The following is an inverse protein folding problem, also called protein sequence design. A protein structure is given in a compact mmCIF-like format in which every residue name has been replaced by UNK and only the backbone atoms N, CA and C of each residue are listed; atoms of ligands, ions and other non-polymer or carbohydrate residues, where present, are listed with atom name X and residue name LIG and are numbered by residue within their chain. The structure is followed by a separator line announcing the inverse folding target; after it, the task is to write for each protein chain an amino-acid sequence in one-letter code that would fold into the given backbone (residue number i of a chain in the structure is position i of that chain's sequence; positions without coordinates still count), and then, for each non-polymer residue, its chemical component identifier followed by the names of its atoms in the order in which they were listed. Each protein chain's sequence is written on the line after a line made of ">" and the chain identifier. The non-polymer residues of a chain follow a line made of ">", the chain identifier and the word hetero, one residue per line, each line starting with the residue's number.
data_IF_804903131035
#
_entry.id   IF_804903131035
#
_cell.length_a   1.000
_cell.length_b   1.000
_cell.length_c   1.000
_cell.angle_alpha   90.00
_cell.angle_beta   90.00
_cell.angle_gamma   90.00
#
_symmetry.space_group_name_H-M   'P 1'
#
loop_
_entity.id
_entity.type
_entity.pdbx_description
1 polymer ?
#
# COMPACT_ATOMS: atom_id res chain seq x y z
N UNK A 1 -0.67 4.19 72.84
CA UNK A 1 0.38 5.38 72.75
C UNK A 1 0.44 6.15 71.45
N UNK A 2 -0.43 7.20 71.10
CA UNK A 2 -0.70 8.33 70.85
C UNK A 2 0.66 8.46 69.67
N UNK A 3 0.61 8.91 68.20
CA UNK A 3 0.37 9.98 67.51
C UNK A 3 0.23 9.79 65.87
N UNK A 4 -1.20 10.21 65.43
CA UNK A 4 -1.37 11.43 64.50
C UNK A 4 -0.64 12.24 63.49
N UNK A 5 -0.73 12.58 62.43
CA UNK A 5 -0.93 13.41 61.76
C UNK A 5 -1.85 13.24 59.93
N UNK A 6 -2.84 14.56 59.59
CA UNK A 6 -3.38 14.06 58.39
C UNK A 6 -3.39 15.28 57.40
N UNK A 7 -4.17 14.86 56.40
CA UNK A 7 -4.42 16.33 55.70
C UNK A 7 -5.35 16.19 54.42
N UNK A 8 -6.62 16.65 54.22
CA UNK A 8 -8.06 16.35 54.00
C UNK A 8 -8.28 18.08 52.92
N UNK A 9 -8.41 17.61 51.80
CA UNK A 9 -9.98 18.24 51.48
C UNK A 9 -9.63 18.99 49.47
N UNK A 10 -10.44 18.35 48.75
CA UNK A 10 -12.11 18.64 49.15
C UNK A 10 -13.15 18.20 47.26
N UNK A 11 -13.94 17.60 47.10
CA UNK A 11 -15.37 16.92 45.90
C UNK A 11 -16.28 18.53 46.23
N UNK A 12 -16.02 18.71 45.38
CA UNK A 12 -17.63 19.65 45.00
C UNK A 12 -18.12 19.02 43.78
N UNK A 13 -20.17 18.64 44.12
CA UNK A 13 -21.32 18.06 43.29
C UNK A 13 -22.02 19.08 42.83
N UNK A 14 -22.50 19.16 42.01
CA UNK A 14 -23.59 19.68 41.47
C UNK A 14 -24.23 19.39 40.61
N UNK A 15 -25.21 18.38 39.82
CA UNK A 15 -26.35 18.76 40.23
C UNK A 15 -26.85 19.57 38.77
N UNK A 16 -27.18 18.55 37.46
CA UNK A 16 -28.98 18.69 36.77
C UNK A 16 -29.87 20.14 36.12
N UNK A 17 -29.69 19.86 35.06
CA UNK A 17 -31.40 19.93 34.68
C UNK A 17 -31.49 19.91 33.02
N UNK A 18 -32.56 19.26 32.31
CA UNK A 18 -33.01 18.38 31.48
C UNK A 18 -33.38 19.75 30.33
N UNK A 19 -33.19 19.06 29.37
CA UNK A 19 -33.80 19.82 27.83
C UNK A 19 -34.15 18.46 26.81
N UNK A 20 -35.19 18.63 26.66
CA UNK A 20 -36.07 17.35 25.74
C UNK A 20 -35.16 17.25 24.67
N UNK A 21 -35.82 16.12 23.88
CA UNK A 21 -35.71 15.78 22.20
C UNK A 21 -36.90 16.58 21.87
N UNK A 22 -36.35 16.81 20.53
CA UNK A 22 -37.39 16.86 19.25
C UNK A 22 -36.88 17.10 18.16
N UNK A 23 -37.38 16.26 16.90
CA UNK A 23 -37.12 15.71 15.60
C UNK A 23 -37.93 15.96 14.92
N UNK A 24 -37.58 17.24 13.59
CA UNK A 24 -38.41 17.21 12.49
C UNK A 24 -37.65 17.30 11.45
N UNK A 25 -38.11 16.81 10.31
CA UNK A 25 -37.65 16.30 8.98
C UNK A 25 -37.53 17.74 7.81
N UNK A 26 -36.53 17.72 7.41
CA UNK A 26 -36.45 18.87 6.17
C UNK A 26 -35.52 18.20 5.20
N UNK A 27 -36.47 17.63 3.89
CA UNK A 27 -36.31 17.69 1.90
C UNK A 27 -35.49 18.79 1.91
N UNK A 28 -33.90 17.82 1.14
CA UNK A 28 -33.19 18.53 -0.01
C UNK A 28 -33.77 17.77 -0.83
N UNK A 29 -34.54 19.07 -1.80
CA UNK A 29 -34.48 19.20 -2.96
C UNK A 29 -33.27 19.90 -4.18
N UNK A 30 -32.99 19.23 -5.08
CA UNK A 30 -32.07 19.84 -6.16
C UNK A 30 -32.96 20.89 -6.77
N UNK A 31 -31.96 21.81 -7.48
CA UNK A 31 -31.40 21.71 -8.76
C UNK A 31 -30.72 23.18 -9.31
N UNK A 32 -30.31 23.40 -10.25
CA UNK A 32 -29.87 24.48 -10.69
C UNK A 32 -28.23 25.25 -10.95
N UNK A 33 -27.41 24.85 -11.87
CA UNK A 33 -26.47 25.76 -12.36
C UNK A 33 -26.60 26.94 -12.55
N UNK A 34 -25.18 28.06 -12.41
CA UNK A 34 -24.52 28.46 -13.24
C UNK A 34 -23.34 29.58 -13.00
N UNK A 35 -22.57 29.75 -13.54
CA UNK A 35 -21.07 30.73 -14.21
C UNK A 35 -21.71 31.85 -13.66
N UNK A 36 -20.37 32.67 -12.73
CA UNK A 36 -20.28 33.74 -12.88
C UNK A 36 -18.70 34.74 -13.14
N UNK A 37 -18.37 35.30 -14.41
CA UNK A 37 -17.41 35.90 -14.72
C UNK A 37 -18.03 37.57 -13.84
N UNK A 38 -16.74 37.83 -13.24
CA UNK A 38 -16.92 39.03 -12.62
C UNK A 38 -15.26 40.23 -13.23
N UNK A 39 -16.90 40.86 -13.88
CA UNK A 39 -15.78 42.22 -14.65
C UNK A 39 -16.43 43.37 -13.48
N UNK A 40 -15.35 43.80 -12.68
CA UNK A 40 -15.86 45.48 -11.97
C UNK A 40 -15.09 46.48 -12.65
N UNK A 41 -15.78 47.49 -13.58
CA UNK A 41 -15.49 49.04 -13.96
C UNK A 41 -15.80 49.86 -12.63
N UNK A 42 -14.27 50.41 -12.07
CA UNK A 42 -14.58 52.01 -11.72
C UNK A 42 -15.57 52.56 -11.07
N UNK A 43 -14.53 53.32 -10.04
CA UNK A 43 -15.28 54.67 -9.35
C UNK A 43 -14.22 55.40 -9.21
N UNK A 44 -14.44 56.72 -9.37
CA UNK A 44 -13.56 57.57 -9.24
C UNK A 44 -13.26 58.59 -8.07
N UNK A 45 -12.64 59.39 -7.37
CA UNK A 45 -12.36 59.99 -6.15
C UNK A 45 -11.42 61.11 -6.77
N UNK A 46 -11.88 62.27 -6.59
CA UNK A 46 -11.50 63.82 -6.71
C UNK A 46 -11.00 64.79 -5.44
N UNK A 47 -9.44 64.99 -5.30
CA UNK A 47 -9.43 65.74 -4.48
C UNK A 47 -8.70 66.86 -5.30
N UNK A 48 -9.56 68.52 -5.15
CA UNK A 48 -8.87 69.88 -5.38
C UNK A 48 -8.25 70.41 -4.30
N UNK A 49 -7.05 71.51 -4.83
CA UNK A 49 -6.30 72.12 -4.07
C UNK A 49 -6.22 73.41 -4.98
N UNK A 50 -6.47 74.94 -4.36
CA UNK A 50 -6.76 75.97 -4.89
C UNK A 50 -5.50 77.00 -4.62
N UNK A 51 -5.08 78.14 -5.66
CA UNK A 51 -4.88 79.41 -5.18
C UNK A 51 -3.35 79.85 -5.84
N UNK A 52 -2.82 81.10 -6.67
CA UNK A 52 -3.32 81.96 -7.08
C UNK A 52 -2.16 82.76 -7.91
N UNK A 53 -2.26 83.17 -8.46
CA UNK A 53 -1.63 83.42 -10.10
C UNK A 53 -0.65 84.26 -10.56
N UNK A 54 0.65 84.50 -11.31
CA UNK A 54 0.61 85.81 -12.21
C UNK A 54 1.79 85.26 -13.22
N UNK A 55 1.64 86.26 -14.20
CA UNK A 55 2.27 86.51 -15.20
C UNK A 55 3.21 86.09 -16.51
N UNK A 56 3.04 86.69 -17.54
CA UNK A 56 3.45 85.96 -18.90
C UNK A 56 4.80 86.41 -19.28
N UNK A 57 5.56 85.79 -20.29
CA UNK A 57 6.31 86.09 -21.08
C UNK A 57 6.17 85.12 -22.61
N UNK A 58 5.38 85.16 -23.53
CA UNK A 58 5.73 84.27 -24.64
C UNK A 58 7.78 84.81 -24.81
N UNK A 59 7.80 82.81 -24.86
CA UNK A 59 9.39 82.63 -25.37
C UNK A 59 8.97 81.09 -25.99
N UNK A 60 9.34 81.37 -26.54
CA UNK A 60 9.25 79.70 -27.69
C UNK A 60 10.78 79.15 -27.12
N UNK A 61 10.65 78.05 -26.72
CA UNK A 61 11.45 77.27 -25.72
C UNK A 61 10.80 75.80 -26.48
N UNK A 62 11.35 75.03 -27.21
CA UNK A 62 11.74 73.81 -27.95
C UNK A 62 11.04 72.92 -26.32
N UNK A 63 9.97 72.41 -26.48
CA UNK A 63 9.61 71.21 -25.90
C UNK A 63 10.04 69.92 -26.16
N UNK A 64 11.78 69.87 -25.83
CA UNK A 64 12.37 68.39 -24.94
C UNK A 64 10.95 67.60 -24.37
N UNK A 65 9.88 66.59 -25.10
CA UNK A 65 9.06 65.93 -24.82
C UNK A 65 10.27 64.80 -23.99
N UNK A 66 10.57 65.45 -22.54
CA UNK A 66 10.54 64.31 -21.92
C UNK A 66 9.90 63.64 -22.18
N UNK A 67 10.14 61.99 -22.83
CA UNK A 67 9.09 60.78 -22.99
C UNK A 67 8.94 60.53 -21.54
N UNK A 68 8.23 60.51 -20.74
CA UNK A 68 7.45 60.20 -19.80
C UNK A 68 7.23 58.50 -19.09
N UNK A 69 8.01 57.86 -20.45
CA UNK A 69 7.58 56.48 -20.53
C UNK A 69 9.19 55.67 -20.99
N UNK A 70 10.12 56.51 -20.67
CA UNK A 70 11.64 55.80 -20.17
C UNK A 70 11.86 55.58 -19.12
N UNK A 71 11.08 54.37 -19.07
CA UNK A 71 11.20 53.15 -17.83
C UNK A 71 9.72 52.31 -17.47
N UNK A 72 8.87 52.66 -17.99
CA UNK A 72 7.78 51.94 -18.10
C UNK A 72 8.19 50.41 -18.85
N UNK A 73 8.41 49.64 -18.10
CA UNK A 73 8.48 48.06 -18.80
C UNK A 73 6.82 47.75 -19.16
N UNK A 74 7.52 47.47 -20.84
CA UNK A 74 6.66 47.36 -21.64
C UNK A 74 6.20 45.54 -21.47
N UNK A 75 4.83 45.05 -20.68
CA UNK A 75 4.40 44.37 -20.17
C UNK A 75 4.13 42.63 -21.48
N UNK A 76 3.22 43.94 -22.64
CA UNK A 76 2.90 43.18 -23.61
C UNK A 76 4.60 42.91 -24.60
N UNK A 77 5.55 42.91 -24.38
CA UNK A 77 6.79 42.58 -25.01
C UNK A 77 7.58 41.73 -24.57
N UNK A 78 7.34 40.87 -23.43
CA UNK A 78 7.78 40.48 -22.31
C UNK A 78 8.18 38.89 -23.24
N UNK A 79 9.35 38.94 -23.67
CA UNK A 79 9.32 37.09 -24.72
C UNK A 79 10.30 36.62 -23.58
N UNK A 80 10.23 35.25 -23.89
CA UNK A 80 10.68 33.99 -23.45
C UNK A 80 12.27 34.03 -23.36
N UNK A 81 12.71 34.32 -22.56
CA UNK A 81 14.52 34.04 -21.78
C UNK A 81 14.85 32.88 -21.79
N UNK A 82 16.16 32.72 -22.26
CA UNK A 82 17.02 31.46 -21.57
C UNK A 82 16.89 31.20 -20.93
N UNK A 83 17.74 30.00 -19.88
CA UNK A 83 17.39 29.72 -18.52
C UNK A 83 18.67 30.02 -18.65
N UNK A 84 19.10 30.63 -17.07
CA UNK A 84 19.99 30.64 -16.43
C UNK A 84 20.71 29.24 -16.09
N UNK A 85 21.89 29.11 -15.34
CA UNK A 85 22.85 28.22 -14.63
C UNK A 85 22.07 27.91 -13.33
N UNK A 86 21.40 28.74 -12.48
CA UNK A 86 20.78 28.14 -11.35
C UNK A 86 19.30 27.58 -11.33
N UNK A 87 18.79 28.08 -12.76
CA UNK A 87 17.76 27.72 -12.77
C UNK A 87 17.78 26.41 -13.64
N UNK A 88 18.90 25.63 -14.03
CA UNK A 88 19.07 24.36 -14.53
C UNK A 88 19.06 23.28 -13.59
N UNK A 89 19.70 23.88 -12.29
CA UNK A 89 19.93 22.97 -10.97
C UNK A 89 18.58 22.98 -9.78
N UNK A 90 17.40 24.27 -10.42
CA UNK A 90 16.29 24.12 -9.99
C UNK A 90 15.15 23.19 -10.73
N UNK A 91 15.61 22.64 -11.88
CA UNK A 91 15.17 21.65 -12.52
C UNK A 91 15.44 20.26 -12.23
N UNK A 92 16.50 20.43 -12.00
CA UNK A 92 17.06 18.73 -11.13
C UNK A 92 16.50 19.00 -10.05
N UNK A 93 16.36 19.68 -9.30
CA UNK A 93 15.65 19.59 -7.57
C UNK A 93 14.32 19.46 -8.00
N UNK A 94 13.44 19.67 -8.88
CA UNK A 94 11.84 19.29 -9.03
C UNK A 94 11.59 18.12 -9.70
N UNK A 95 12.59 17.41 -10.94
CA UNK A 95 12.59 16.46 -11.08
C UNK A 95 12.71 15.05 -9.41
N UNK A 96 13.70 15.47 -8.97
CA UNK A 96 13.89 14.77 -7.19
C UNK A 96 12.93 15.01 -6.91
N UNK A 97 12.28 16.38 -6.27
CA UNK A 97 10.82 16.24 -5.71
C UNK A 97 9.68 15.26 -6.45
N UNK A 98 9.63 15.47 -7.57
CA UNK A 98 9.08 14.51 -8.27
C UNK A 98 8.85 13.10 -7.42
N UNK A 99 10.03 12.47 -7.52
CA UNK A 99 10.36 11.45 -7.45
C UNK A 99 10.08 10.85 -5.87
N UNK A 100 10.72 11.80 -5.03
CA UNK A 100 9.62 11.75 -4.01
C UNK A 100 8.18 11.97 -3.52
N UNK A 101 7.68 12.45 -4.13
CA UNK A 101 6.19 12.34 -3.98
C UNK A 101 5.75 11.07 -4.20
N UNK A 102 5.90 10.81 -5.90
CA UNK A 102 5.76 9.07 -6.26
C UNK A 102 6.40 8.01 -5.54
N UNK A 103 7.37 7.94 -4.92
CA UNK A 103 7.35 7.17 -3.54
C UNK A 103 6.30 7.56 -2.83
N UNK A 104 6.45 8.44 -2.27
CA UNK A 104 5.30 9.20 -0.69
C UNK A 104 4.04 8.26 -0.87
N UNK A 105 3.32 8.27 -2.48
CA UNK A 105 2.09 7.84 -2.32
C UNK A 105 2.25 6.40 -2.95
N UNK A 106 3.42 5.91 -2.81
CA UNK A 106 3.19 4.34 -3.24
C UNK A 106 3.73 3.50 -1.54
N UNK A 107 4.05 4.31 -0.69
CA UNK A 107 4.18 3.94 0.52
C UNK A 107 2.96 3.42 1.21
N UNK A 108 2.00 4.25 0.60
CA UNK A 108 0.19 4.74 0.69
C UNK A 108 -0.33 3.07 0.54
N UNK A 109 0.67 2.47 -0.75
CA UNK A 109 -0.07 1.67 -1.19
C UNK A 109 -0.18 0.05 -0.07
N UNK A 110 1.00 -0.45 1.26
CA UNK A 110 1.20 -0.63 2.25
C UNK A 110 -0.09 -0.84 3.02
N UNK A 111 -0.72 0.35 3.22
CA UNK A 111 -1.74 0.64 4.35
C UNK A 111 -3.00 0.18 3.57
N UNK A 112 -2.82 0.24 2.33
CA UNK A 112 -4.07 -0.28 1.24
C UNK A 112 -4.12 -1.90 1.22
N UNK A 113 -3.15 -2.47 1.16
CA UNK A 113 -3.00 -3.81 0.90
C UNK A 113 -3.22 -4.49 3.03
N UNK A 114 -3.08 -3.33 3.78
CA UNK A 114 -3.15 -3.89 5.20
C UNK A 114 -4.38 -3.78 5.00
N UNK A 115 -4.97 -2.76 4.93
CA UNK A 115 -6.74 -3.00 5.25
C UNK A 115 -7.66 -4.24 4.20
N UNK A 116 -6.99 -4.66 3.22
CA UNK A 116 -7.81 -5.40 2.40
C UNK A 116 -7.55 -6.93 2.77
N UNK A 117 -6.03 -6.91 3.10
CA UNK A 117 -6.18 -8.81 3.85
C UNK A 117 -6.82 -8.37 5.21
N UNK A 118 -6.72 -7.50 5.73
CA UNK A 118 -7.57 -7.11 7.18
C UNK A 118 -9.25 -7.41 7.25
N UNK A 119 -9.71 -6.58 5.97
CA UNK A 119 -11.36 -7.17 5.30
C UNK A 119 -11.01 -8.36 5.18
N UNK A 120 -10.85 -9.19 4.08
CA UNK A 120 -10.89 -10.50 3.82
C UNK A 120 -10.91 -11.36 5.00
N UNK A 121 -10.12 -11.16 6.10
CA UNK A 121 -9.93 -11.95 7.08
C UNK A 121 -10.92 -11.79 8.17
N UNK A 122 -11.65 -10.91 8.19
CA UNK A 122 -13.14 -10.47 8.89
C UNK A 122 -14.28 -10.85 8.25
N UNK A 123 -14.41 -10.29 6.34
CA UNK A 123 -15.75 -10.41 6.44
C UNK A 123 -15.62 -11.47 5.65
N UNK A 124 -17.22 -11.91 5.29
CA UNK A 124 -17.17 -12.91 4.01
C UNK A 124 -18.44 -11.98 2.96
N UNK A 125 -19.04 -12.88 2.07
CA UNK A 125 -19.70 -12.91 1.12
C UNK A 125 -20.06 -11.48 0.41
N UNK A 126 -21.27 -10.94 0.30
CA UNK A 126 -20.71 -9.90 -0.77
C UNK A 126 -19.98 -8.45 0.05
N UNK A 127 -20.40 -8.17 1.10
CA UNK A 127 -19.40 -6.96 2.10
C UNK A 127 -18.20 -7.01 1.66
N UNK A 128 -17.63 -8.31 1.84
CA UNK A 128 -16.29 -8.95 1.42
C UNK A 128 -15.79 -8.15 -0.10
N UNK A 129 -16.99 -9.25 -0.57
CA UNK A 129 -16.50 -8.62 -2.41
C UNK A 129 -16.43 -7.20 -2.87
N UNK A 130 -17.16 -6.35 -2.67
CA UNK A 130 -17.58 -5.11 -2.69
C UNK A 130 -16.27 -4.43 -2.02
N UNK A 131 -15.99 -4.42 -0.83
CA UNK A 131 -15.03 -3.55 -0.22
C UNK A 131 -13.54 -3.83 -1.25
N UNK A 132 -13.34 -5.23 -1.18
CA UNK A 132 -12.39 -5.23 -1.81
C UNK A 132 -12.35 -4.98 -3.73
N UNK A 133 -13.07 -5.02 -3.78
CA UNK A 133 -12.85 -4.15 -5.26
C UNK A 133 -13.17 -2.71 -5.23
N UNK A 134 -13.44 -2.15 -3.94
CA UNK A 134 -13.30 -0.60 -3.74
C UNK A 134 -11.78 -0.60 -3.32
N UNK A 135 -11.36 -1.22 -2.51
CA UNK A 135 -9.56 -1.19 -2.04
C UNK A 135 -8.47 -1.67 -3.87
N UNK A 136 -9.05 -2.26 -4.71
CA UNK A 136 -8.41 -2.44 -6.01
C UNK A 136 -8.73 -1.26 -6.86
N UNK A 137 -9.68 -0.32 -6.81
CA UNK A 137 -9.44 0.68 -7.82
C UNK A 137 -8.87 1.96 -6.77
N UNK A 138 -8.78 1.87 -5.49
CA UNK A 138 -7.69 2.67 -5.22
C UNK A 138 -6.65 2.17 -4.78
N UNK A 139 -6.07 0.67 -5.25
CA UNK A 139 -4.40 0.40 -5.37
C UNK A 139 -4.37 1.08 -6.69
N UNK A 140 -5.28 1.07 -7.41
CA UNK A 140 -4.83 1.27 -9.14
C UNK A 140 -4.84 2.72 -9.38
N UNK A 141 -5.68 4.02 -8.82
CA UNK A 141 -5.31 5.17 -8.27
C UNK A 141 -4.42 5.61 -8.17
N UNK A 142 -3.63 5.02 -6.93
CA UNK A 142 -1.76 5.38 -5.99
C UNK A 142 -0.96 4.52 -7.44
N UNK A 143 -1.31 3.60 -7.95
CA UNK A 143 -0.07 3.37 -8.77
C UNK A 143 -0.20 4.30 -9.96
N UNK A 144 -1.96 4.90 -10.27
CA UNK A 144 -1.90 5.25 -11.72
C UNK A 144 -0.96 7.02 -11.77
N UNK A 145 -1.77 7.37 -10.41
CA UNK A 145 -1.43 8.58 -9.76
C UNK A 145 0.18 9.17 -9.67
N UNK A 146 1.01 7.98 -9.06
CA UNK A 146 2.56 8.16 -8.86
C UNK A 146 3.04 7.82 -10.50
N UNK A 147 2.62 6.85 -11.29
CA UNK A 147 3.00 6.75 -12.45
C UNK A 147 3.03 8.05 -13.37
N UNK A 148 1.99 9.00 -13.06
CA UNK A 148 1.90 10.73 -13.33
C UNK A 148 2.79 11.18 -12.89
N UNK A 149 3.28 11.19 -11.73
CA UNK A 149 4.27 12.18 -10.97
C UNK A 149 6.21 11.35 -11.57
N UNK A 150 5.53 10.22 -11.74
CA UNK A 150 7.10 9.84 -12.47
C UNK A 150 6.93 10.52 -13.92
N UNK A 151 6.10 10.53 -14.90
CA UNK A 151 5.80 11.48 -16.07
C UNK A 151 6.35 12.63 -15.88
N UNK A 152 6.35 13.22 -14.84
CA UNK A 152 6.70 14.56 -14.63
C UNK A 152 7.89 14.72 -14.14
N UNK A 153 9.06 13.69 -13.52
CA UNK A 153 10.20 13.39 -13.18
C UNK A 153 11.22 13.13 -14.65
N UNK A 154 10.13 12.89 -15.34
CA UNK A 154 10.76 11.96 -16.55
C UNK A 154 11.14 13.13 -17.65
N UNK A 155 9.91 14.09 -17.57
CA UNK A 155 10.30 15.36 -18.76
C UNK A 155 11.29 16.75 -18.03
N UNK A 156 11.29 16.51 -17.09
CA UNK A 156 12.42 17.37 -16.01
C UNK A 156 13.70 16.89 -16.40
N UNK A 157 13.69 15.62 -16.27
CA UNK A 157 15.24 15.19 -16.79
C UNK A 157 15.42 15.25 -18.22
N UNK A 158 14.71 14.52 -19.20
CA UNK A 158 14.92 15.26 -20.73
C UNK A 158 15.10 16.43 -20.76
N UNK A 159 14.83 17.15 -20.28
CA UNK A 159 14.44 18.96 -20.32
C UNK A 159 15.90 18.97 -19.20
N UNK A 160 16.69 18.40 -18.71
CA UNK A 160 17.96 18.77 -17.99
C UNK A 160 18.61 18.43 -19.12
N UNK A 161 19.05 16.78 -19.72
CA UNK A 161 19.97 16.59 -20.42
C UNK A 161 20.25 17.10 -21.65
N UNK A 162 18.69 17.04 -22.43
CA UNK A 162 18.86 18.25 -23.80
C UNK A 162 19.87 19.58 -23.75
N UNK A 163 19.59 20.43 -21.93
CA UNK A 163 20.47 21.31 -21.46
C UNK A 163 22.22 21.38 -21.67
N UNK A 164 22.32 20.24 -20.52
CA UNK A 164 23.57 19.23 -20.71
C UNK A 164 24.52 19.18 -21.97
N UNK A 165 23.28 18.91 -23.23
CA UNK A 165 23.78 18.48 -24.71
C UNK A 165 23.91 20.60 -25.26
N UNK A 166 24.01 21.25 -24.67
CA UNK A 166 24.00 23.05 -25.14
C UNK A 166 23.10 23.41 -25.33
N UNK A 167 21.75 22.80 -25.42
CA UNK A 167 20.76 23.74 -26.45
C UNK A 167 20.11 24.46 -25.29
N UNK A 168 19.65 26.24 -25.96
CA UNK A 168 19.76 27.01 -25.27
C UNK A 168 17.88 26.55 -25.41
N UNK A 169 17.06 26.71 -24.40
CA UNK A 169 15.70 26.39 -24.37
C UNK A 169 15.18 27.57 -23.52
N UNK A 170 14.57 28.18 -24.53
CA UNK A 170 13.49 29.62 -24.41
C UNK A 170 12.19 29.45 -23.89
N UNK A 171 11.57 28.45 -24.24
CA UNK A 171 10.44 27.77 -23.92
C UNK A 171 9.87 26.88 -22.93
N UNK A 172 10.62 27.08 -22.07
CA UNK A 172 10.68 25.45 -21.08
C UNK A 172 9.05 25.34 -20.71
N UNK A 173 7.73 26.45 -20.69
CA UNK A 173 6.48 26.40 -19.90
C UNK A 173 6.05 25.02 -20.89
N UNK A 174 6.15 25.51 -22.53
CA UNK A 174 5.66 24.30 -23.21
C UNK A 174 5.91 23.54 -23.54
N UNK A 175 7.24 23.34 -23.47
CA UNK A 175 7.85 21.85 -23.80
C UNK A 175 7.77 21.23 -22.83
N UNK A 176 7.67 21.88 -21.41
CA UNK A 176 7.50 20.53 -20.39
C UNK A 176 6.51 20.09 -20.29
N UNK A 177 5.13 21.03 -20.78
CA UNK A 177 3.45 20.71 -20.82
C UNK A 177 3.52 19.60 -21.75
N UNK A 178 4.16 19.82 -23.10
CA UNK A 178 3.66 18.77 -23.88
C UNK A 178 4.69 17.59 -23.92
N UNK A 179 6.03 17.84 -23.11
CA UNK A 179 6.50 16.45 -23.05
C UNK A 179 5.74 15.60 -21.96
N UNK A 180 5.42 15.97 -21.30
CA UNK A 180 4.45 15.96 -19.92
C UNK A 180 3.42 14.80 -20.17
N UNK A 181 2.32 16.18 -21.37
CA UNK A 181 1.24 15.52 -21.64
C UNK A 181 1.38 14.45 -22.78
N UNK A 182 2.66 14.51 -23.52
CA UNK A 182 2.34 12.73 -24.27
C UNK A 182 3.13 11.85 -23.66
N UNK A 183 3.52 11.91 -22.34
CA UNK A 183 4.26 10.81 -21.96
C UNK A 183 3.12 10.36 -20.57
N UNK A 184 2.04 11.09 -20.07
CA UNK A 184 0.93 10.66 -19.62
C UNK A 184 -0.23 9.97 -20.91
N UNK A 185 -0.38 11.17 -21.81
CA UNK A 185 -1.23 10.52 -23.03
C UNK A 185 -0.41 8.77 -23.46
N UNK A 186 0.53 8.71 -23.52
CA UNK A 186 0.87 7.27 -23.85
C UNK A 186 0.97 6.42 -23.11
N UNK A 187 0.91 6.76 -21.29
CA UNK A 187 0.32 5.71 -20.34
C UNK A 187 -0.85 5.42 -20.25
N UNK A 188 -1.96 6.70 -20.77
CA UNK A 188 -3.66 6.52 -20.15
C UNK A 188 -3.61 5.74 -21.29
N UNK A 189 -2.78 5.34 -22.63
CA UNK A 189 -3.17 4.55 -23.79
C UNK A 189 -3.22 3.24 -23.58
N UNK A 190 -2.08 3.07 -22.20
CA UNK A 190 -1.65 1.48 -22.06
C UNK A 190 -3.12 0.25 -21.41
N UNK A 191 -3.03 -0.87 -22.00
CA UNK A 191 -4.42 -1.50 -21.08
C UNK A 191 -4.07 -1.70 -19.88
N UNK A 192 -5.43 -2.53 -18.99
CA UNK A 192 -5.17 -2.40 -17.75
C UNK A 192 -3.77 -3.44 -17.44
N UNK A 193 -3.90 -4.45 -18.19
CA UNK A 193 -2.47 -5.71 -17.65
C UNK A 193 -1.36 -5.04 -18.16
N UNK A 194 -1.01 -4.37 -19.60
CA UNK A 194 0.18 -3.15 -19.51
C UNK A 194 0.40 -2.21 -18.44
N UNK A 195 -0.51 -2.02 -17.22
CA UNK A 195 -0.05 -1.11 -16.41
C UNK A 195 0.12 -2.00 -15.22
N UNK A 196 -0.77 -2.75 -14.55
CA UNK A 196 -0.45 -3.14 -13.36
C UNK A 196 0.08 -4.67 -13.18
N UNK A 197 -0.15 -5.76 -14.44
CA UNK A 197 0.39 -6.91 -14.17
C UNK A 197 1.76 -7.21 -13.80
N UNK A 198 2.54 -6.13 -14.29
CA UNK A 198 4.11 -5.98 -13.95
C UNK A 198 4.17 -5.52 -12.40
N UNK A 199 3.08 -4.24 -12.14
CA UNK A 199 3.83 -3.80 -10.77
C UNK A 199 3.89 -4.67 -9.57
N UNK A 200 4.93 -4.61 -8.79
CA UNK A 200 5.18 -5.44 -7.60
C UNK A 200 4.07 -4.69 -6.58
N UNK A 201 3.62 -3.63 -6.88
CA UNK A 201 2.72 -3.62 -5.02
C UNK A 201 2.12 -3.97 -5.36
N UNK A 202 0.79 -3.87 -7.04
CA UNK A 202 0.15 -4.04 -7.35
C UNK A 202 0.12 -6.55 -7.07
N UNK A 203 1.11 -6.74 -7.28
CA UNK A 203 1.10 -7.77 -6.91
C UNK A 203 1.03 -8.41 -5.55
N UNK A 204 1.58 -7.47 -4.63
CA UNK A 204 1.73 -7.73 -3.30
C UNK A 204 0.42 -7.49 -2.71
N UNK A 205 -0.30 -6.57 -3.54
CA UNK A 205 -1.94 -6.53 -3.01
C UNK A 205 -2.34 -8.01 -3.09
N UNK A 206 -2.48 -8.12 -4.43
CA UNK A 206 -3.16 -9.60 -4.89
C UNK A 206 -2.57 -10.85 -3.77
N UNK A 207 -1.69 -10.46 -4.08
CA UNK A 207 -0.77 -12.14 -2.90
C UNK A 207 -1.72 -11.94 -1.57
N UNK A 208 -1.74 -10.89 -0.88
CA UNK A 208 -1.94 -11.01 0.35
C UNK A 208 -3.32 -11.14 0.63
N UNK A 209 -4.41 -10.66 -0.30
CA UNK A 209 -5.95 -11.08 -0.37
C UNK A 209 -5.64 -12.85 -0.91
N UNK A 210 -5.19 -13.00 -2.03
CA UNK A 210 -5.06 -14.44 -2.37
C UNK A 210 -4.96 -15.41 -1.30
N UNK A 211 -3.52 -15.03 -0.49
CA UNK A 211 -3.09 -16.10 0.59
C UNK A 211 -4.42 -16.00 1.56
N UNK A 212 -5.45 -15.09 1.85
CA UNK A 212 -6.20 -15.38 2.53
C UNK A 212 -7.41 -16.43 2.39
N UNK A 213 -7.91 -16.42 1.19
CA UNK A 213 -8.68 -16.93 0.29
C UNK A 213 -8.43 -18.49 0.12
N UNK A 214 -7.06 -18.85 -0.15
CA UNK A 214 -6.49 -19.53 -0.89
C UNK A 214 -5.32 -20.38 0.02
N UNK A 215 -5.25 -20.46 1.10
CA UNK A 215 -4.30 -21.46 2.17
C UNK A 215 -3.69 -22.35 1.25
N UNK A 216 -2.15 -22.09 1.84
CA UNK A 216 -1.23 -22.89 1.19
C UNK A 216 -1.02 -22.90 -0.32
N UNK A 217 -1.56 -22.07 -1.32
CA UNK A 217 -1.28 -22.35 -2.62
C UNK A 217 -0.87 -20.65 -3.24
N UNK A 218 0.04 -20.82 -3.85
CA UNK A 218 0.82 -19.69 -4.56
C UNK A 218 0.08 -18.90 -5.20
N UNK A 219 -0.08 -17.24 -5.04
CA UNK A 219 -1.17 -16.74 -6.53
C UNK A 219 -0.79 -17.08 -7.98
N UNK A 220 -1.46 -17.54 -8.69
CA UNK A 220 -1.40 -17.78 -10.05
C UNK A 220 -0.74 -15.77 -10.67
N UNK A 221 -0.42 -16.02 -11.82
CA UNK A 221 0.43 -14.42 -12.39
C UNK A 221 -0.52 -13.52 -12.66
N UNK A 222 -0.47 -12.21 -12.46
CA UNK A 222 -1.62 -11.00 -12.14
C UNK A 222 -2.02 -11.36 -13.62
N UNK A 223 -1.35 -11.66 -15.00
CA UNK A 223 -2.07 -11.38 -15.96
C UNK A 223 -3.24 -12.51 -15.94
N UNK A 224 -2.88 -13.80 -16.09
CA UNK A 224 -4.45 -14.42 -15.21
C UNK A 224 -5.84 -13.67 -14.75
N UNK A 225 -5.34 -13.17 -13.54
CA UNK A 225 -6.33 -12.22 -12.87
C UNK A 225 -6.81 -10.73 -13.18
N UNK A 226 -5.80 -9.93 -14.12
CA UNK A 226 -6.54 -8.92 -14.73
C UNK A 226 -7.55 -9.68 -16.24
N UNK A 227 -8.57 -9.16 -16.24
CA UNK A 227 -9.72 -9.14 -17.53
C UNK A 227 -9.07 -9.13 -19.10
N UNK A 228 -8.74 -9.97 -19.93
CA UNK A 228 -8.10 -9.47 -21.49
C UNK A 228 -8.62 -8.13 -22.06
N UNK A 229 -8.27 -7.43 -22.64
CA UNK A 229 -8.66 -6.17 -23.39
C UNK A 229 -8.22 -6.70 -24.90
N UNK A 230 -8.72 -5.72 -25.28
CA UNK A 230 -8.55 -5.93 -27.14
C UNK A 230 -7.24 -5.63 -27.94
N UNK A 231 -6.38 -4.59 -26.93
CA UNK A 231 -5.48 -4.57 -27.31
C UNK A 231 -4.10 -5.32 -26.29
N UNK A 232 -4.68 -6.13 -25.40
CA UNK A 232 -3.76 -7.13 -25.26
C UNK A 232 -3.07 -7.67 -25.92
N UNK A 233 -2.31 -7.50 -27.20
CA UNK A 233 -1.35 -8.25 -27.96
C UNK A 233 -0.73 -9.27 -27.00
N UNK A 234 -0.81 -10.44 -27.31
CA UNK A 234 -0.19 -11.53 -26.66
C UNK A 234 1.22 -11.45 -26.86
N UNK A 235 2.22 -10.60 -25.55
CA UNK A 235 3.28 -10.49 -26.23
C UNK A 235 3.85 -11.83 -25.95
N UNK A 236 3.93 -12.54 -26.68
CA UNK A 236 5.05 -14.14 -26.92
C UNK A 236 6.31 -13.99 -26.78
N UNK A 237 7.40 -12.89 -26.39
CA UNK A 237 8.10 -12.62 -25.91
C UNK A 237 8.33 -12.72 -24.41
N UNK A 238 9.47 -13.96 -24.58
CA UNK A 238 9.47 -14.74 -23.21
C UNK A 238 10.22 -13.27 -21.47
N UNK A 239 8.60 -12.54 -21.41
CA UNK A 239 8.83 -11.56 -20.24
C UNK A 239 8.46 -11.67 -19.03
N UNK A 240 9.43 -12.52 -18.15
CA UNK A 240 9.56 -12.98 -16.92
C UNK A 240 8.16 -12.35 -16.23
N UNK A 241 6.54 -13.05 -16.44
CA UNK A 241 6.08 -12.46 -15.33
C UNK A 241 6.09 -13.49 -13.62
N UNK A 242 5.64 -12.09 -12.66
CA UNK A 242 5.79 -12.42 -11.35
C UNK A 242 4.61 -13.58 -11.12
N UNK A 243 5.30 -14.66 -10.79
CA UNK A 243 4.15 -15.66 -10.23
C UNK A 243 4.38 -15.65 -8.44
N UNK A 244 3.37 -16.17 -7.96
CA UNK A 244 3.11 -16.51 -6.57
C UNK A 244 4.02 -17.53 -5.96
N UNK A 245 5.08 -17.26 -5.64
CA UNK A 245 5.75 -18.82 -4.44
C UNK A 245 5.03 -18.69 -3.58
N UNK A 246 5.25 -19.81 -2.89
CA UNK A 246 4.57 -20.13 -1.39
C UNK A 246 5.14 -20.03 -0.39
N UNK A 247 5.22 -19.06 0.36
CA UNK A 247 5.92 -18.19 1.46
C UNK A 247 5.83 -19.59 2.55
N UNK A 248 7.13 -19.85 2.86
CA UNK A 248 7.51 -20.54 4.19
C UNK A 248 7.62 -19.70 5.47
N UNK A 249 6.67 -19.85 6.60
CA UNK A 249 6.43 -19.34 7.18
C UNK A 249 7.31 -20.22 8.87
N UNK A 250 7.65 -20.85 8.64
CA UNK A 250 8.67 -21.78 9.98
C UNK A 250 10.58 -21.27 9.46
N UNK A 251 10.72 -21.71 10.43
CA UNK A 251 12.50 -21.15 10.34
C UNK A 251 12.99 -22.93 9.73
N UNK A 252 13.83 -22.45 8.73
CA UNK A 252 14.69 -23.66 8.34
C UNK A 252 15.69 -24.35 9.69
N UNK A 253 16.29 -23.64 10.83
CA UNK A 253 17.11 -23.77 11.82
C UNK A 253 15.80 -24.12 13.07
N UNK A 254 15.23 -23.04 13.27
CA UNK A 254 14.11 -23.83 14.31
C UNK A 254 12.85 -24.70 14.39
N UNK A 255 12.63 -24.90 12.98
CA UNK A 255 11.22 -25.70 12.86
C UNK A 255 10.20 -25.27 13.26
N UNK A 256 9.99 -24.28 13.82
CA UNK A 256 8.89 -23.48 14.83
C UNK A 256 8.67 -22.36 13.91
N UNK A 257 7.53 -22.01 13.66
CA UNK A 257 6.87 -20.69 13.30
C UNK A 257 7.95 -19.36 13.08
N UNK A 258 8.27 -18.56 12.54
CA UNK A 258 9.12 -17.03 13.10
C UNK A 258 8.09 -16.58 13.71
N UNK A 259 9.12 -15.80 14.45
CA UNK A 259 8.36 -14.92 15.51
C UNK A 259 9.13 -13.77 15.25
N UNK A 260 10.31 -13.75 15.37
CA UNK A 260 11.15 -12.41 15.08
C UNK A 260 12.21 -12.91 13.91
N UNK A 261 12.17 -12.33 12.79
CA UNK A 261 12.32 -13.14 11.38
C UNK A 261 13.73 -11.90 11.35
N UNK A 262 14.79 -12.56 11.19
CA UNK A 262 16.00 -11.72 10.48
C UNK A 262 16.30 -12.32 8.99
N UNK A 263 15.95 -11.71 8.11
CA UNK A 263 16.91 -11.30 6.84
C UNK A 263 18.15 -11.11 6.36
N UNK A 264 19.08 -12.14 5.94
CA UNK A 264 20.05 -12.03 5.02
C UNK A 264 20.13 -11.20 3.94
N UNK A 265 20.87 -9.86 3.96
CA UNK A 265 20.71 -9.33 2.94
C UNK A 265 21.71 -9.88 1.38
N UNK A 266 22.55 -11.34 1.78
CA UNK A 266 23.14 -11.46 0.70
C UNK A 266 22.11 -12.63 0.49
N UNK A 267 21.56 -13.36 0.77
CA UNK A 267 21.13 -14.88 0.52
C UNK A 267 19.63 -14.67 0.17
N UNK A 268 18.67 -13.24 0.89
CA UNK A 268 17.11 -12.89 1.20
C UNK A 268 16.65 -14.34 2.09
N UNK A 269 17.47 -15.25 3.13
CA UNK A 269 16.91 -16.22 3.53
C UNK A 269 16.42 -15.45 4.93
N UNK A 270 15.25 -16.10 5.20
CA UNK A 270 14.83 -15.78 6.99
C UNK A 270 14.93 -16.43 7.78
N UNK A 271 15.73 -16.28 9.20
CA UNK A 271 15.39 -17.20 10.16
C UNK A 271 14.98 -16.51 11.53
N UNK A 272 14.80 -17.07 12.52
CA UNK A 272 14.12 -16.77 14.11
C UNK A 272 15.45 -15.77 14.80
N UNK A 273 15.42 -14.63 14.93
CA UNK A 273 16.58 -14.56 15.96
C UNK A 273 17.30 -14.99 16.59
N UNK A 274 16.28 -15.79 17.59
CA UNK A 274 17.13 -16.58 18.69
C UNK A 274 17.81 -17.56 18.52
N UNK A 275 17.09 -17.98 16.92
CA UNK A 275 18.09 -19.07 16.47
C UNK A 275 19.31 -18.92 15.84
N UNK A 276 19.26 -18.33 14.67
CA UNK A 276 20.51 -17.53 14.06
C UNK A 276 21.80 -16.69 14.73
N UNK A 277 21.57 -15.91 15.61
CA UNK A 277 22.33 -15.23 16.64
C UNK A 277 22.86 -16.68 17.54
N UNK A 278 22.16 -17.38 18.22
CA UNK A 278 23.09 -18.43 18.64
C UNK A 278 24.11 -19.51 17.96
N UNK A 279 23.64 -19.46 16.47
CA UNK A 279 24.08 -20.31 15.71
C UNK A 279 25.77 -19.66 15.27
N UNK A 280 25.42 -18.22 14.82
CA UNK A 280 26.86 -17.48 14.83
C UNK A 280 27.60 -17.38 16.06
N UNK A 281 26.96 -17.26 17.38
CA UNK A 281 28.06 -17.27 18.27
C UNK A 281 28.87 -18.24 18.28
N UNK A 282 27.87 -19.25 18.31
CA UNK A 282 28.39 -20.49 18.25
C UNK A 282 29.29 -20.68 17.61
N UNK A 283 29.65 -20.50 15.97
CA UNK A 283 30.54 -20.48 15.13
C UNK A 283 31.40 -19.64 14.69
N UNK A 284 31.82 -18.60 16.07
CA UNK A 284 32.81 -17.73 16.33
C UNK A 284 32.70 -16.48 15.19
N UNK A 285 31.38 -16.16 15.13
CA UNK A 285 31.32 -15.23 14.34
C UNK A 285 30.69 -15.12 12.78
N UNK A 286 30.70 -16.21 12.00
CA UNK A 286 30.71 -16.11 10.63
C UNK A 286 29.83 -17.59 10.60
N UNK A 287 28.99 -18.09 10.30
CA UNK A 287 28.45 -19.24 9.68
C UNK A 287 27.73 -19.74 8.43
N UNK A 288 28.37 -20.57 7.42
CA UNK A 288 27.42 -21.19 6.73
C UNK A 288 25.80 -20.70 6.69
N UNK A 289 24.87 -20.46 5.12
CA UNK A 289 24.04 -20.05 5.34
C UNK A 289 22.77 -21.52 5.88
N UNK A 290 22.02 -21.80 6.97
CA UNK A 290 21.62 -23.29 7.10
C UNK A 290 20.34 -23.63 5.84
N UNK A 291 19.88 -22.45 5.10
CA UNK A 291 19.26 -22.59 3.97
C UNK A 291 19.81 -24.14 3.00
N UNK A 292 18.98 -24.90 2.65
CA UNK A 292 19.40 -26.11 1.57
C UNK A 292 19.92 -25.61 1.08
N UNK A 293 21.23 -25.79 0.15
CA UNK A 293 21.73 -25.40 -0.98
C UNK A 293 22.48 -24.10 -1.08
N UNK A 294 22.13 -23.23 0.03
CA UNK A 294 22.93 -22.15 -0.04
C UNK A 294 24.14 -21.95 0.86
N UNK A 295 24.87 -21.85 0.18
CA UNK A 295 26.88 -21.61 0.33
C UNK A 295 27.01 -20.21 1.06
N UNK A 296 26.07 -18.93 1.37
CA UNK A 296 26.76 -17.88 1.69
C UNK A 296 26.58 -17.17 2.97
N UNK A 297 27.99 -17.08 3.24
CA UNK A 297 28.26 -16.36 5.17
C UNK A 297 27.53 -15.91 5.46
N UNK A 298 26.81 -15.82 6.49
CA UNK A 298 25.92 -15.24 7.56
C UNK A 298 27.03 -14.25 8.70
N UNK A 299 27.02 -13.22 8.54
CA UNK A 299 27.32 -12.27 9.97
C UNK A 299 26.22 -11.43 10.85
N UNK A 300 26.48 -11.30 11.91
CA UNK A 300 25.64 -10.16 12.31
C UNK A 300 25.04 -9.18 11.62
N UNK A 301 25.99 -8.61 11.26
CA UNK A 301 25.87 -7.07 10.45
C UNK A 301 25.38 -7.44 9.30
N UNK A 302 25.23 -8.08 8.34
CA UNK A 302 24.13 -9.14 7.53
C UNK A 302 22.96 -9.33 7.75
N UNK A 303 22.43 -9.04 8.74
CA UNK A 303 21.44 -9.67 9.17
C UNK A 303 20.30 -8.25 9.29
N UNK A 304 19.19 -8.50 8.55
CA UNK A 304 17.94 -7.49 8.64
C UNK A 304 16.87 -7.83 8.91
N UNK A 305 16.36 -6.85 10.24
CA UNK A 305 15.17 -7.25 10.96
C UNK A 305 13.85 -7.16 9.31
N UNK A 306 12.85 -8.08 9.59
CA UNK A 306 11.50 -7.84 9.01
C UNK A 306 10.84 -8.29 9.28
N UNK A 307 9.91 -6.67 9.49
CA UNK A 307 8.80 -6.94 10.23
C UNK A 307 7.47 -6.89 9.58
N UNK A 308 7.69 -7.36 8.28
CA UNK A 308 6.57 -7.89 7.17
C UNK A 308 6.42 -9.24 7.78
N UNK A 309 7.51 -10.16 7.38
CA UNK A 309 7.55 -11.39 7.64
C UNK A 309 6.85 -12.07 8.67
N UNK A 310 7.15 -11.11 9.92
CA UNK A 310 6.75 -10.85 11.31
C UNK A 310 5.35 -11.40 10.78
N UNK A 311 4.90 -10.23 10.56
CA UNK A 311 3.22 -9.67 10.57
C UNK A 311 2.82 -10.63 9.85
N UNK A 312 2.98 -11.37 8.64
CA UNK A 312 2.51 -12.19 8.04
C UNK A 312 2.46 -13.41 8.72
N UNK A 313 3.41 -13.84 9.23
CA UNK A 313 3.74 -15.02 10.24
C UNK A 313 2.58 -15.00 11.04
N UNK A 314 2.45 -14.05 11.51
CA UNK A 314 1.20 -14.24 12.78
C UNK A 314 0.45 -13.90 12.42
N UNK A 315 -0.34 -13.12 11.50
CA UNK A 315 -1.43 -13.34 10.49
C UNK A 315 -1.48 -15.06 10.41
N UNK A 316 -0.70 -15.50 9.54
CA UNK A 316 -0.87 -17.35 9.62
C UNK A 316 -0.83 -17.74 10.34
N UNK A 317 0.12 -18.05 11.46
CA UNK A 317 -0.31 -18.59 12.86
C UNK A 317 -1.96 -18.11 13.45
N UNK A 318 -2.15 -17.04 13.55
CA UNK A 318 -3.71 -16.45 14.12
C UNK A 318 -4.81 -17.39 13.11
N UNK A 319 -4.52 -17.35 11.74
CA UNK A 319 -5.28 -18.13 10.82
C UNK A 319 -5.36 -20.09 11.30
N UNK A 320 -4.11 -20.41 11.28
CA UNK A 320 -3.90 -22.10 11.87
C UNK A 320 -5.00 -22.35 12.94
N UNK A 321 -4.65 -21.04 13.94
CA UNK A 321 -5.50 -21.48 15.28
C UNK A 321 -6.79 -21.17 15.37
N UNK A 322 -7.37 -20.51 14.76
CA UNK A 322 -8.89 -20.31 14.09
C UNK A 322 -9.26 -22.12 13.54
N UNK A 323 -8.52 -22.26 12.52
CA UNK A 323 -9.08 -23.33 11.86
C UNK A 323 -8.80 -24.61 12.61
N UNK A 324 -8.10 -24.89 13.56
CA UNK A 324 -7.59 -25.93 14.59
C UNK A 324 -8.46 -25.58 15.66
N UNK A 325 -9.52 -24.69 16.01
CA UNK A 325 -10.72 -24.36 17.04
C UNK A 325 -11.62 -24.59 16.31
N UNK A 326 -12.24 -24.52 15.18
CA UNK A 326 -13.49 -24.97 14.67
C UNK A 326 -13.49 -25.81 14.38
N UNK A 327 -12.34 -26.82 13.97
CA UNK A 327 -12.23 -28.19 13.60
C UNK A 327 -12.30 -29.58 15.35
N UNK A 328 -11.76 -28.18 15.93
CA UNK A 328 -11.69 -29.04 17.27
C UNK A 328 -12.75 -29.11 18.05
N UNK A 329 -13.96 -27.56 17.98
CA UNK A 329 -15.06 -27.90 18.50
C UNK A 329 -15.87 -28.78 17.32
N UNK A 330 -15.74 -29.01 16.25
CA UNK A 330 -16.77 -30.52 15.30
C UNK A 330 -16.50 -31.91 15.85
N UNK A 331 -15.25 -32.01 16.48
CA UNK A 331 -14.79 -33.00 16.78
C UNK A 331 -15.72 -33.63 18.15
N UNK A 332 -16.93 -32.94 18.63
CA UNK A 332 -17.67 -33.20 19.58
C UNK A 332 -18.82 -34.07 19.23
N UNK A 333 -19.17 -34.17 17.91
CA UNK A 333 -19.62 -35.47 17.62
C UNK A 333 -19.34 -36.67 17.60
N UNK A 334 -18.55 -37.36 18.67
CA UNK A 334 -18.77 -38.80 18.80
C UNK A 334 -20.61 -39.01 19.24
N UNK A 335 -21.28 -39.70 17.90
CA UNK A 335 -22.76 -40.34 18.34
C UNK A 335 -22.25 -41.44 19.76
N UNK A 336 -22.49 -40.95 20.51
CA UNK A 336 -22.88 -41.60 22.19
C UNK A 336 -23.90 -42.32 21.66
N UNK A 337 -24.10 -43.25 20.55
CA UNK A 337 -24.96 -44.55 20.34
C UNK A 337 -25.28 -45.29 21.66
N UNK A 338 -26.63 -44.17 22.41
CA UNK A 338 -26.98 -45.51 23.29
C UNK A 338 -28.02 -46.20 23.13
N UNK A 339 -26.73 -47.43 22.80
CA UNK A 339 -27.32 -48.92 22.49
C UNK A 339 -27.39 -49.60 23.50
N UNK A 340 -28.54 -49.71 24.31
CA UNK A 340 -28.55 -50.62 25.19
C UNK A 340 -29.08 -52.09 25.19
N UNK A 341 -27.80 -52.85 25.28
CA UNK A 341 -28.31 -54.42 25.21
C UNK A 341 -27.39 -55.23 26.43
N UNK A 342 -27.56 -55.23 26.98
CA UNK A 342 -27.29 -56.32 28.03
C UNK A 342 -26.80 -57.54 27.60
N UNK A 343 -25.71 -57.69 26.83
CA UNK A 343 -25.13 -58.82 25.86
C UNK A 343 -24.39 -59.93 27.09
N UNK A 344 -25.76 -61.39 27.66
CA UNK A 344 -24.56 -62.42 27.79
C UNK A 344 -23.91 -62.80 27.27
N UNK A 345 -22.65 -62.94 27.17
CA UNK A 345 -21.01 -63.60 26.55
C UNK A 345 -22.14 -64.68 25.89
N UNK A 346 -22.61 -64.43 24.50
CA UNK A 346 -22.84 -65.96 23.62
C UNK A 346 -21.36 -66.81 23.33
N UNK A 347 -21.42 -68.22 24.13
CA UNK A 347 -20.81 -69.00 24.02
C UNK A 347 -20.05 -68.98 22.81
N UNK A 348 -19.31 -69.87 22.47
CA UNK A 348 -18.27 -70.10 21.59
C UNK A 348 -18.80 -71.45 21.01
N UNK A 349 -19.62 -71.47 19.40
CA UNK A 349 -19.65 -72.75 19.12
C UNK A 349 -18.91 -74.12 18.94
N UNK A 350 -17.74 -73.59 20.03
CA UNK A 350 -17.02 -74.45 20.28
C UNK A 350 -17.31 -75.83 21.35
N UNK A 351 -17.90 -75.02 22.55
CA UNK A 351 -18.15 -75.26 23.66
C UNK A 351 -19.07 -76.34 24.00
N UNK A 352 -19.91 -76.95 22.99
CA UNK A 352 -20.78 -77.86 22.48
C UNK A 352 -20.65 -78.89 21.75
N UNK A 353 -19.36 -78.89 21.34
CA UNK A 353 -18.81 -80.23 20.38
C UNK A 353 -18.97 -81.24 21.13
N UNK A 354 -19.56 -82.66 21.01
CA UNK A 354 -19.90 -83.62 21.52
C UNK A 354 -18.25 -84.37 20.68
N UNK A 355 -17.77 -85.52 21.21
CA UNK A 355 -16.55 -85.78 21.06
C UNK A 355 -16.02 -86.05 19.69
N UNK A 356 -16.86 -86.36 18.42
CA UNK A 356 -16.54 -87.37 16.96
C UNK A 356 -16.67 -86.23 15.73
N UNK A 357 -16.33 -84.95 16.09
CA UNK A 357 -16.04 -84.20 15.04
C UNK A 357 -14.72 -83.82 14.82
N UNK A 358 -13.92 -82.98 13.70
CA UNK A 358 -13.03 -82.47 14.00
C UNK A 358 -13.13 -80.88 14.12
N UNK A 359 -12.35 -80.11 15.51
CA UNK A 359 -12.58 -79.21 15.33
C UNK A 359 -12.14 -78.14 14.38
N UNK A 360 -12.78 -76.90 14.00
CA UNK A 360 -12.71 -75.69 12.80
C UNK A 360 -10.85 -75.22 12.95
N UNK A 361 -10.67 -74.58 11.63
CA UNK A 361 -9.48 -74.27 12.08
C UNK A 361 -8.81 -72.87 12.78
N UNK A 362 -10.00 -72.31 13.39
CA UNK A 362 -9.86 -71.54 14.17
C UNK A 362 -8.70 -71.69 15.42
N UNK A 363 -9.23 -72.81 16.39
CA UNK A 363 -8.39 -73.65 17.01
C UNK A 363 -7.30 -74.18 17.12
N UNK A 364 -6.29 -74.24 16.27
CA UNK A 364 -5.50 -75.20 16.56
C UNK A 364 -3.94 -74.10 17.30
N UNK A 365 -4.04 -74.69 18.34
CA UNK A 365 -2.72 -73.72 18.79
C UNK A 365 -2.47 -73.50 20.28
N UNK A 366 -3.68 -74.22 21.01
CA UNK A 366 -3.93 -73.75 22.29
C UNK A 366 -4.27 -75.30 22.82
N UNK A 367 -3.34 -75.59 23.42
CA UNK A 367 -3.69 -76.91 24.14
C UNK A 367 -1.84 -77.11 25.11
#
# INVERSE_FOLDING_TARGET
>A
MSTATSSRRRLTRTRTDEIEQDSSQREVARDGKENRKAAVNGHAANSQGEGYPMNGRSGTRATEQEDENEGRIDVDNLVDQPLTANEYKTLKNLAGDWTMLANKILQCSDTVRDVAVSLAENTEGDEQAEGIETLDHLMRDLIDVSREMGCNCTALNELHDTMDGGEKISNIVERYQSETSRLIEEYKGKTSRQKYAKSNDYFQFREGIYEVTNPGEGIPPLSMLIPKEDDDESDDDDDLEIGGVQQTYQCALSLKPLTDPLTSRSCKHSFDRAAITDMIRQSRGNVRCPAAGCNKMLTMDIMEENKDLARATQRFQKRQRRHAAEESDDAEEIIDYDGYYGGKQRPCPCDTALPETPAPPCCRGKR
#
